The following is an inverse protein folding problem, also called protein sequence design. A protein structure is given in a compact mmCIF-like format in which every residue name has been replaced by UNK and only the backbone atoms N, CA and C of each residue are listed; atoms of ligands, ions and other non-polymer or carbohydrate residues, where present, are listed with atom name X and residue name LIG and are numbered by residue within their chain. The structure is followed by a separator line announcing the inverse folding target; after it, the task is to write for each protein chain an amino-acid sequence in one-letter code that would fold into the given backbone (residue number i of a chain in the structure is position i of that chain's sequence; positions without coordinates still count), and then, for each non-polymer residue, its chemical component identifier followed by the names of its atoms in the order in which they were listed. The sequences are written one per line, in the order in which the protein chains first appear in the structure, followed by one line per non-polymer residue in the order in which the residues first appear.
data_IF_872359550372
#
_entry.id   IF_872359550372
#
_cell.length_a   1.000
_cell.length_b   1.000
_cell.length_c   1.000
_cell.angle_alpha   90.00
_cell.angle_beta   90.00
_cell.angle_gamma   90.00
#
_symmetry.space_group_name_H-M   'P 1'
#
loop_
_entity.id
_entity.type
_entity.pdbx_description
1 polymer ?
#
# COMPACT_ATOMS: atom_id res chain seq x y z
N UNK A 1 20.90 -7.12 21.59
CA UNK A 1 20.34 -8.53 22.35
C UNK A 1 19.42 -9.38 22.49
N UNK A 2 18.55 -8.43 23.51
CA UNK A 2 17.28 -10.01 23.59
C UNK A 2 15.93 -9.81 22.13
N UNK A 3 15.93 -8.89 21.74
CA UNK A 3 15.30 -8.94 20.39
C UNK A 3 15.81 -10.05 19.14
N UNK A 4 16.92 -10.36 19.08
CA UNK A 4 17.65 -11.13 18.14
C UNK A 4 17.50 -12.69 19.15
N UNK A 5 17.63 -12.65 20.29
CA UNK A 5 17.04 -14.04 21.14
C UNK A 5 16.23 -14.17 20.55
N UNK A 6 15.19 -13.40 20.58
CA UNK A 6 13.30 -13.57 20.35
C UNK A 6 12.88 -14.09 18.78
N UNK A 7 14.35 -14.07 17.71
CA UNK A 7 14.00 -13.68 16.75
C UNK A 7 14.78 -15.33 16.49
N UNK A 8 15.68 -15.52 17.35
CA UNK A 8 15.94 -17.36 17.30
C UNK A 8 15.23 -18.11 17.46
N UNK A 9 14.46 -17.89 18.21
CA UNK A 9 12.77 -18.71 18.97
C UNK A 9 11.77 -18.39 17.74
N UNK A 10 11.83 -17.96 17.05
CA UNK A 10 11.12 -17.92 16.08
C UNK A 10 9.61 -16.34 16.31
N UNK A 11 10.03 -16.21 17.65
CA UNK A 11 9.50 -14.72 18.07
C UNK A 11 9.62 -13.66 16.91
N UNK A 12 8.57 -12.86 16.42
CA UNK A 12 8.85 -11.59 16.10
C UNK A 12 8.24 -10.14 16.92
N UNK A 13 8.85 -9.65 17.31
CA UNK A 13 9.30 -8.47 18.07
C UNK A 13 8.10 -7.61 17.10
N UNK A 14 7.01 -7.15 18.17
CA UNK A 14 6.16 -6.16 17.74
C UNK A 14 5.72 -5.03 18.78
N UNK A 15 5.90 -3.72 18.13
CA UNK A 15 4.70 -2.50 18.83
C UNK A 15 3.65 -2.34 18.68
N UNK A 16 2.59 -1.59 19.75
CA UNK A 16 1.58 -1.41 19.37
C UNK A 16 1.89 0.23 19.80
N UNK A 17 0.97 1.37 18.84
CA UNK A 17 1.43 2.50 19.35
C UNK A 17 -0.58 2.82 19.84
N UNK A 18 -0.75 3.10 20.83
CA UNK A 18 -2.20 3.92 20.37
C UNK A 18 -2.31 5.73 20.81
N UNK A 19 -3.72 5.43 20.97
CA UNK A 19 -4.00 7.15 21.58
C UNK A 19 -3.84 7.60 23.00
N UNK A 20 -3.35 6.21 23.50
CA UNK A 20 -2.85 7.24 25.13
C UNK A 20 -1.07 7.54 25.12
N UNK A 21 -1.10 8.67 25.89
CA UNK A 21 0.07 9.40 25.88
C UNK A 21 0.67 9.35 26.73
N UNK A 22 1.94 9.14 27.07
CA UNK A 22 2.67 8.97 28.33
C UNK A 22 2.18 10.58 29.03
N UNK A 23 3.10 10.60 30.01
CA UNK A 23 3.12 12.16 31.16
C UNK A 23 4.15 12.99 29.72
N UNK A 24 4.78 12.22 29.50
CA UNK A 24 5.60 13.40 28.63
C UNK A 24 4.86 13.56 27.01
N UNK A 25 3.57 13.07 26.73
CA UNK A 25 3.26 13.96 25.38
C UNK A 25 3.57 12.92 24.48
N UNK A 26 4.16 11.46 24.45
CA UNK A 26 4.71 10.70 23.60
C UNK A 26 3.63 9.51 23.66
N UNK A 27 3.32 9.13 22.41
CA UNK A 27 2.45 7.66 22.42
C UNK A 27 3.04 6.69 23.14
N UNK A 28 2.23 5.93 24.59
CA UNK A 28 2.94 4.98 24.63
C UNK A 28 2.56 3.77 24.08
N UNK A 29 4.20 3.06 23.80
CA UNK A 29 3.88 1.95 22.81
C UNK A 29 3.97 0.79 23.98
N UNK A 30 3.34 0.01 23.53
CA UNK A 30 3.07 -1.87 23.94
C UNK A 30 3.83 -2.56 23.07
N UNK A 31 5.30 -3.31 23.80
CA UNK A 31 6.02 -3.84 23.22
C UNK A 31 5.80 -5.17 23.98
N UNK A 32 5.14 -6.61 22.74
CA UNK A 32 4.93 -7.59 22.56
C UNK A 32 5.87 -8.64 21.84
N UNK A 33 5.07 -9.54 21.63
CA UNK A 33 6.53 -10.64 20.93
C UNK A 33 4.94 -11.91 20.18
N UNK A 34 4.95 -12.21 18.86
CA UNK A 34 4.31 -12.70 18.25
C UNK A 34 4.77 -13.99 17.64
N UNK A 35 4.53 -15.38 17.73
CA UNK A 35 5.26 -16.28 16.69
C UNK A 35 4.66 -15.93 15.25
N UNK A 36 5.80 -16.21 14.43
CA UNK A 36 6.33 -15.70 13.09
C UNK A 36 5.06 -16.76 11.93
N UNK A 37 4.99 -17.58 12.39
CA UNK A 37 3.57 -18.25 11.84
C UNK A 37 2.14 -18.01 11.92
N UNK A 38 2.26 -17.10 12.83
CA UNK A 38 1.04 -16.59 12.88
C UNK A 38 0.74 -15.46 12.11
N UNK A 39 1.61 -14.66 11.87
CA UNK A 39 1.84 -13.52 11.32
C UNK A 39 1.95 -13.54 10.41
N UNK A 40 2.39 -14.87 9.28
CA UNK A 40 2.11 -15.15 8.31
C UNK A 40 1.00 -14.56 6.95
N UNK A 41 -0.05 -14.90 7.53
CA UNK A 41 -1.25 -14.84 7.04
C UNK A 41 -1.89 -13.04 6.78
N UNK A 42 -1.28 -12.20 7.60
CA UNK A 42 -1.68 -11.09 7.53
C UNK A 42 -0.35 -10.25 6.91
N UNK A 43 0.93 -10.57 7.14
CA UNK A 43 2.02 -10.28 6.14
C UNK A 43 2.14 -10.24 5.04
N UNK A 44 1.95 -10.96 4.42
CA UNK A 44 1.76 -11.93 2.89
C UNK A 44 1.00 -11.57 2.62
N UNK A 45 -0.11 -11.21 3.01
CA UNK A 45 -1.31 -10.71 2.16
C UNK A 45 -1.53 -9.32 1.34
N UNK A 46 -1.99 -8.72 0.38
CA UNK A 46 -1.96 -7.81 -0.44
C UNK A 46 -2.75 -6.96 0.78
N UNK A 47 -3.93 -6.90 1.01
CA UNK A 47 -4.86 -6.41 1.58
C UNK A 47 -4.57 -5.74 2.86
N UNK A 48 -5.33 -4.87 2.97
CA UNK A 48 -5.23 -3.95 4.30
C UNK A 48 -5.75 -4.64 5.43
N UNK A 49 -5.69 -5.05 6.82
CA UNK A 49 -6.49 -5.98 8.01
C UNK A 49 -6.79 -4.95 8.81
N UNK A 50 -7.82 -5.34 9.79
CA UNK A 50 -7.95 -4.65 10.80
C UNK A 50 -7.44 -6.07 11.73
N UNK A 51 -6.57 -6.08 12.92
CA UNK A 51 -6.08 -7.04 13.34
C UNK A 51 -6.60 -6.94 14.42
N UNK A 52 -7.55 -8.17 15.34
CA UNK A 52 -7.24 -7.69 16.89
C UNK A 52 -5.82 -9.01 17.00
N UNK A 53 -5.32 -7.39 18.18
CA UNK A 53 -4.37 -8.00 18.99
C UNK A 53 -4.41 -8.24 20.55
N UNK A 54 -4.66 -9.59 21.23
CA UNK A 54 -4.85 -9.37 22.54
C UNK A 54 -3.53 -9.42 23.31
N UNK A 55 -3.08 -8.79 24.07
CA UNK A 55 -1.98 -8.51 25.08
C UNK A 55 -2.63 -8.48 26.26
N UNK A 56 -2.14 -9.24 27.01
CA UNK A 56 -3.01 -9.57 28.77
C UNK A 56 -4.08 -9.60 28.82
N UNK A 57 -4.94 -10.25 28.14
CA UNK A 57 -6.05 -10.02 28.47
C UNK A 57 -6.81 -9.10 27.81
N UNK A 58 -6.37 -7.72 27.22
CA UNK A 58 -6.94 -7.00 26.61
C UNK A 58 -7.19 -7.10 24.99
N UNK A 59 -8.34 -7.05 24.62
CA UNK A 59 -7.78 -6.86 23.09
C UNK A 59 -7.84 -5.69 22.41
N UNK A 60 -6.75 -5.19 21.72
CA UNK A 60 -6.67 -4.03 20.66
C UNK A 60 -6.90 -3.94 19.44
N UNK A 61 -8.23 -3.24 18.88
CA UNK A 61 -8.33 -3.40 17.42
C UNK A 61 -6.87 -2.50 16.82
N UNK A 62 -6.24 -3.26 16.15
CA UNK A 62 -4.86 -2.55 15.31
C UNK A 62 -5.15 -2.63 13.80
N UNK A 63 -4.35 -1.65 13.38
CA UNK A 63 -3.74 -1.58 12.17
C UNK A 63 -2.26 -2.35 11.96
N UNK A 64 -2.12 -2.96 11.31
CA UNK A 64 -0.43 -2.83 10.45
C UNK A 64 0.20 -1.40 9.67
N UNK A 65 1.11 -0.81 10.28
CA UNK A 65 1.48 0.20 9.46
C UNK A 65 2.78 -0.20 8.83
N UNK A 66 3.76 -0.45 9.60
CA UNK A 66 5.25 -0.61 9.12
C UNK A 66 5.39 -2.30 9.58
N UNK A 67 6.56 -2.65 8.16
CA UNK A 67 6.93 -4.10 8.55
C UNK A 67 8.16 -3.56 7.56
N UNK A 68 9.44 -4.17 9.13
CA UNK A 68 10.47 -4.34 8.70
C UNK A 68 10.80 -5.96 7.96
N UNK A 69 11.54 -5.93 6.96
CA UNK A 69 12.04 -7.65 6.48
C UNK A 69 13.88 -7.47 6.54
N UNK A 70 14.47 -8.99 6.63
CA UNK A 70 15.81 -9.01 6.65
C UNK A 70 15.91 -9.01 5.08
N UNK A 71 17.29 -8.50 4.30
CA UNK A 71 17.24 -8.20 2.83
C UNK A 71 17.77 -9.29 2.37
N UNK A 72 18.03 -10.24 2.97
CA UNK A 72 18.03 -11.65 2.18
C UNK A 72 17.64 -12.83 2.49
N UNK A 73 17.06 -13.00 3.87
CA UNK A 73 15.94 -13.95 4.04
C UNK A 73 14.66 -13.51 4.29
N UNK A 74 13.95 -12.49 3.66
CA UNK A 74 12.81 -12.01 3.42
C UNK A 74 12.27 -12.41 5.21
N UNK A 75 13.00 -12.63 6.14
CA UNK A 75 12.05 -12.90 7.58
C UNK A 75 11.49 -11.57 8.20
N UNK A 76 10.37 -11.99 8.64
CA UNK A 76 10.10 -10.58 9.58
C UNK A 76 10.92 -9.97 10.74
N UNK A 77 11.41 -8.75 10.87
CA UNK A 77 12.09 -8.47 11.91
C UNK A 77 11.65 -7.92 12.92
N UNK A 78 10.14 -6.90 12.38
CA UNK A 78 9.76 -6.39 13.40
C UNK A 78 8.07 -5.52 12.45
N UNK A 79 7.22 -5.75 13.17
CA UNK A 79 5.75 -4.93 12.80
C UNK A 79 5.62 -3.82 13.71
N UNK A 80 5.06 -2.65 12.93
CA UNK A 80 4.51 -1.71 14.08
C UNK A 80 2.85 -1.94 13.55
N UNK A 81 2.05 -1.92 14.57
CA UNK A 81 0.75 -1.82 15.03
C UNK A 81 0.31 -0.16 15.41
N UNK A 82 -0.78 0.11 14.98
CA UNK A 82 -1.91 1.03 15.17
C UNK A 82 -2.72 0.86 15.40
N UNK A 83 -3.02 0.97 16.92
CA UNK A 83 -4.32 1.33 17.35
C UNK A 83 -5.48 2.10 16.96
N UNK A 84 -6.46 1.45 16.34
CA UNK A 84 -7.71 2.10 15.67
C UNK A 84 -8.90 2.41 16.45
N UNK A 85 -9.20 3.91 16.26
CA UNK A 85 -10.68 4.45 17.01
C UNK A 85 -11.41 4.48 15.77
N UNK A 86 -12.51 4.24 16.09
CA UNK A 86 -14.01 4.07 15.13
C UNK A 86 -13.87 5.62 14.77
N UNK A 87 -13.49 6.88 16.00
CA UNK A 87 -14.17 7.94 15.41
C UNK A 87 -12.97 8.41 15.02
N UNK A 88 -11.67 8.16 14.44
CA UNK A 88 -10.31 9.29 14.20
C UNK A 88 -10.15 8.95 13.04
N UNK A 89 -9.60 9.97 12.13
CA UNK A 89 -9.05 9.35 11.05
C UNK A 89 -7.63 8.86 11.15
N UNK A 90 -7.37 7.80 10.18
CA UNK A 90 -6.18 7.01 10.07
C UNK A 90 -5.04 6.96 8.58
N UNK A 91 -4.05 7.25 8.61
CA UNK A 91 -3.15 7.22 7.50
C UNK A 91 -2.61 6.12 7.05
N UNK A 92 -3.18 5.30 6.03
CA UNK A 92 -2.82 3.90 6.28
C UNK A 92 -2.16 3.75 4.50
N UNK A 93 -1.49 3.05 4.41
CA UNK A 93 -0.91 2.84 2.67
C UNK A 93 -1.92 1.84 2.24
N UNK A 94 -2.81 2.46 1.16
CA UNK A 94 -3.82 0.78 0.64
C UNK A 94 -3.21 0.94 -0.65
N UNK A 95 -3.36 -0.52 -1.39
CA UNK A 95 -3.05 -1.54 -2.40
C UNK A 95 -3.98 -0.84 -3.33
N UNK A 96 -3.09 -0.64 -4.83
CA UNK A 96 -3.75 -0.07 -5.84
C UNK A 96 -4.33 -1.16 -6.72
N UNK A 97 -5.06 -1.53 -7.23
CA UNK A 97 -5.21 -2.74 -8.42
C UNK A 97 -5.93 -1.63 -9.51
N UNK A 98 -5.01 -1.98 -10.30
CA UNK A 98 -5.35 -1.43 -11.79
C UNK A 98 -6.32 -2.82 -12.28
N UNK A 99 -7.87 -1.95 -12.98
CA UNK A 99 -8.91 -2.66 -13.43
C UNK A 99 -9.25 -2.37 -15.17
N UNK A 100 -10.14 -3.39 -15.99
CA UNK A 100 -9.90 -2.83 -17.38
C UNK A 100 -8.79 -2.95 -18.28
N UNK A 101 -8.63 -3.21 -19.40
CA UNK A 101 -7.55 -3.44 -20.39
C UNK A 101 -7.36 -1.92 -21.26
N UNK A 102 -6.21 -1.07 -20.72
CA UNK A 102 -5.86 0.36 -21.42
C UNK A 102 -5.54 -0.05 -22.95
N UNK A 103 -6.18 0.97 -23.74
CA UNK A 103 -6.18 1.20 -24.85
C UNK A 103 -4.56 1.16 -25.40
N UNK A 104 -3.93 2.39 -25.06
CA UNK A 104 -2.63 2.51 -25.28
C UNK A 104 -1.43 1.21 -25.24
N UNK A 105 -2.16 0.24 -24.67
CA UNK A 105 -1.88 -1.11 -24.48
C UNK A 105 -2.18 -1.98 -25.77
N UNK A 106 -3.52 -2.06 -26.06
CA UNK A 106 -3.87 -2.38 -27.65
C UNK A 106 -2.46 -1.79 -28.58
N UNK A 107 -2.60 -0.75 -28.68
CA UNK A 107 -1.69 0.19 -29.44
C UNK A 107 -0.75 -0.31 -29.23
N UNK A 108 -0.36 -1.31 -28.71
CA UNK A 108 1.12 -2.06 -28.98
C UNK A 108 2.38 -1.39 -27.76
N UNK A 109 1.65 -0.18 -26.97
CA UNK A 109 2.76 0.24 -25.76
C UNK A 109 2.64 -0.81 -24.75
N UNK A 110 3.47 -0.42 -23.27
CA UNK A 110 3.49 -1.44 -22.16
C UNK A 110 2.86 -0.28 -20.78
N UNK A 111 1.87 -0.93 -19.84
CA UNK A 111 1.67 -0.50 -18.96
C UNK A 111 2.18 -0.88 -17.72
N UNK A 112 2.63 0.36 -17.31
CA UNK A 112 3.70 0.18 -16.29
C UNK A 112 3.12 1.21 -14.75
N UNK A 113 3.05 0.44 -13.78
CA UNK A 113 2.68 0.75 -12.91
C UNK A 113 3.87 1.54 -12.15
N UNK A 114 3.46 2.60 -11.65
CA UNK A 114 4.66 3.39 -10.60
C UNK A 114 4.29 3.46 -9.18
N UNK A 115 3.25 3.40 -8.97
CA UNK A 115 2.97 3.50 -7.36
C UNK A 115 2.01 2.55 -7.25
N UNK A 116 2.39 1.22 -6.10
CA UNK A 116 1.37 0.28 -6.11
C UNK A 116 0.49 0.26 -4.51
N UNK A 117 0.68 1.39 -3.71
CA UNK A 117 0.03 1.67 -2.60
C UNK A 117 0.04 3.19 -2.10
N UNK A 118 -0.98 3.98 -2.06
CA UNK A 118 -1.40 5.40 -1.92
C UNK A 118 -1.84 5.88 -0.50
N UNK A 119 -1.41 6.58 0.05
CA UNK A 119 -1.31 6.87 1.46
C UNK A 119 -3.00 7.56 1.68
N UNK A 120 -3.84 6.95 2.09
CA UNK A 120 -4.99 7.57 2.37
C UNK A 120 -5.44 8.13 3.46
N UNK A 121 -6.01 8.79 4.10
CA UNK A 121 -6.90 9.00 5.34
C UNK A 121 -8.20 9.13 5.55
N UNK A 122 -8.47 8.14 6.17
CA UNK A 122 -10.09 7.90 6.28
C UNK A 122 -10.10 7.26 7.75
N UNK A 123 -11.84 7.27 8.19
CA UNK A 123 -11.99 6.34 9.36
C UNK A 123 -12.11 4.84 8.63
N UNK A 124 -11.53 4.23 9.76
CA UNK A 124 -11.01 2.89 9.70
C UNK A 124 -12.15 2.14 8.73
N UNK A 125 -13.49 2.08 9.22
CA UNK A 125 -14.37 1.94 8.56
C UNK A 125 -15.32 2.20 7.36
N UNK A 126 -14.15 2.68 6.85
CA UNK A 126 -14.72 3.81 5.26
C UNK A 126 -13.29 3.50 4.29
N UNK A 127 -11.93 2.87 4.70
CA UNK A 127 -10.91 1.87 4.62
C UNK A 127 -11.32 1.08 3.28
N UNK A 128 -11.60 0.98 2.44
CA UNK A 128 -11.34 -0.58 1.46
C UNK A 128 -9.70 -1.04 0.99
N UNK A 129 -10.35 -2.49 1.11
CA UNK A 129 -9.14 -3.47 1.59
C UNK A 129 -8.09 -3.09 -0.01
N UNK A 130 -8.94 -2.89 -0.97
CA UNK A 130 -7.76 -2.30 -2.25
C UNK A 130 -8.60 -1.15 -2.58
N UNK A 131 -8.01 -0.38 -3.45
CA UNK A 131 -8.23 0.81 -4.00
C UNK A 131 -8.27 -0.01 -6.02
N UNK A 132 -9.30 0.41 -6.50
CA UNK A 132 -9.42 0.12 -7.50
C UNK A 132 -9.59 1.04 -8.90
N UNK A 133 -8.81 1.19 -9.88
CA UNK A 133 -8.39 2.39 -11.01
C UNK A 133 -8.75 1.71 -12.03
N UNK A 134 -9.20 2.20 -12.61
CA UNK A 134 -9.88 2.06 -14.27
C UNK A 134 -8.52 2.49 -15.45
N UNK A 135 -7.98 1.70 -15.97
CA UNK A 135 -7.03 1.92 -17.03
C UNK A 135 -7.76 1.97 -18.12
N UNK A 136 -8.64 1.76 -18.49
CA UNK A 136 -9.76 1.23 -19.89
C UNK A 136 -9.51 2.82 -20.70
N UNK A 137 -9.46 3.73 -20.93
CA UNK A 137 -9.04 4.73 -21.58
C UNK A 137 -8.20 5.41 -21.69
N UNK A 138 -7.08 4.57 -21.06
CA UNK A 138 -5.12 5.46 -20.56
C UNK A 138 -4.59 5.11 -22.21
N UNK A 139 -4.22 6.24 -22.75
CA UNK A 139 -3.81 6.02 -23.75
C UNK A 139 -2.06 5.95 -24.18
N UNK A 140 -1.59 5.57 -25.05
CA UNK A 140 -0.39 5.54 -25.10
C UNK A 140 0.18 6.87 -24.79
N UNK A 141 1.02 6.84 -24.15
CA UNK A 141 1.72 8.05 -23.95
C UNK A 141 1.51 9.02 -22.68
N UNK A 142 0.19 8.07 -22.04
CA UNK A 142 -0.66 8.88 -20.85
C UNK A 142 -0.02 8.72 -19.90
N UNK A 143 -0.47 9.18 -18.44
CA UNK A 143 -0.48 9.12 -17.17
C UNK A 143 -1.60 9.03 -16.72
N UNK A 144 -1.57 8.40 -15.56
CA UNK A 144 -2.78 8.97 -14.26
C UNK A 144 -2.10 9.30 -13.46
N UNK A 145 -2.35 10.48 -13.07
CA UNK A 145 -1.93 10.93 -11.41
C UNK A 145 -2.73 10.73 -10.30
N UNK A 146 -2.40 11.03 -9.29
CA UNK A 146 -3.05 11.04 -8.03
C UNK A 146 -4.35 11.91 -7.97
N UNK A 147 -4.00 13.46 -8.41
CA UNK A 147 -5.09 14.41 -8.55
C UNK A 147 -5.93 13.82 -9.26
N UNK A 148 -5.97 12.47 -10.29
CA UNK A 148 -7.31 12.30 -10.93
C UNK A 148 -8.44 11.46 -10.89
N UNK A 149 -7.53 10.40 -9.67
CA UNK A 149 -8.59 9.80 -8.67
C UNK A 149 -9.16 10.84 -7.67
N UNK A 150 -10.59 10.14 -7.56
CA UNK A 150 -11.74 10.59 -6.47
C UNK A 150 -12.47 9.26 -6.30
N UNK A 151 -11.65 9.00 -4.59
CA UNK A 151 -12.77 8.25 -4.00
C UNK A 151 -13.66 8.44 -3.31
N UNK A 152 -14.70 8.02 -3.02
CA UNK A 152 -15.82 9.05 -2.33
C UNK A 152 -15.47 8.84 -0.43
N UNK A 153 -15.95 9.99 0.36
CA UNK A 153 -15.25 9.17 2.00
C UNK A 153 -13.75 8.85 2.09
N UNK A 154 -13.02 9.41 1.23
CA UNK A 154 -11.45 8.78 1.51
C UNK A 154 -10.79 10.29 1.04
N UNK A 155 -9.52 10.76 2.01
CA UNK A 155 -8.53 11.94 1.55
C UNK A 155 -7.18 11.31 1.47
N UNK A 156 -7.08 11.61 0.24
CA UNK A 156 -5.18 11.19 -0.74
C UNK A 156 -4.64 11.83 0.17
N UNK A 157 -3.50 11.51 0.91
CA UNK A 157 -2.57 12.14 1.29
C UNK A 157 -1.58 12.19 0.43
N UNK A 158 -1.36 11.40 -0.23
CA UNK A 158 0.05 11.09 -0.99
C UNK A 158 -0.61 12.35 -2.01
N UNK A 159 0.97 13.06 -2.46
CA UNK A 159 0.84 14.71 -3.34
C UNK A 159 0.57 14.19 -4.99
N UNK A 160 -0.24 15.11 -5.37
CA UNK A 160 -1.36 15.27 -6.01
C UNK A 160 -0.90 14.92 -7.53
N UNK A 161 0.86 15.64 -7.54
CA UNK A 161 1.27 15.23 -9.00
C UNK A 161 1.95 14.08 -9.30
N UNK A 162 1.92 12.82 -8.24
CA UNK A 162 2.44 11.71 -8.18
C UNK A 162 1.91 10.69 -9.21
N UNK A 163 2.60 10.37 -10.01
CA UNK A 163 2.25 9.00 -11.28
C UNK A 163 1.81 7.99 -10.54
N UNK A 164 0.40 7.52 -10.69
CA UNK A 164 0.07 6.13 -10.39
C UNK A 164 0.24 5.08 -11.45
N UNK A 165 0.14 5.38 -12.57
CA UNK A 165 0.50 4.43 -13.09
C UNK A 165 0.54 5.11 -15.25
N UNK A 166 1.04 4.67 -16.29
CA UNK A 166 1.27 5.18 -17.26
C UNK A 166 1.79 4.05 -18.30
N UNK A 167 0.74 4.54 -19.61
CA UNK A 167 1.47 3.47 -20.92
C UNK A 167 2.76 4.42 -21.27
N UNK A 168 3.68 3.30 -21.60
CA UNK A 168 5.25 3.99 -22.13
C UNK A 168 5.10 3.02 -23.79
N UNK A 169 5.74 4.02 -24.58
CA UNK A 169 5.88 3.66 -26.04
C UNK A 169 6.61 2.61 -26.02
N UNK A 170 6.75 1.77 -26.82
CA UNK A 170 7.36 0.46 -27.26
C UNK A 170 8.46 0.53 -28.55
N UNK A 171 9.14 0.00 -28.89
CA UNK A 171 9.70 0.58 -29.84
C UNK A 171 8.97 0.08 -31.00
N UNK A 172 8.31 -1.08 -30.94
CA UNK A 172 7.86 -1.62 -32.16
C UNK A 172 6.21 -0.27 -32.20
N UNK A 173 5.68 0.28 -31.15
CA UNK A 173 4.48 1.04 -31.36
C UNK A 173 5.00 2.23 -31.66
N UNK A 174 6.24 2.81 -31.91
CA UNK A 174 7.09 4.16 -32.51
C UNK A 174 7.71 3.54 -33.45
N UNK A 175 7.63 2.58 -33.79
CA UNK A 175 7.93 2.24 -35.92
C UNK A 175 6.95 1.91 -36.08
N UNK A 176 5.48 1.49 -35.46
CA UNK A 176 4.04 1.44 -36.39
C UNK A 176 3.56 3.24 -36.44
N UNK A 177 4.00 3.74 -35.09
CA UNK A 177 3.12 5.18 -35.36
C UNK A 177 3.93 5.87 -36.24
N UNK A 178 5.72 6.12 -36.73
CA UNK A 178 6.54 6.35 -37.85
C UNK A 178 6.22 6.22 -39.89
N UNK A 179 5.63 4.82 -39.42
CA UNK A 179 5.20 4.28 -40.77
C UNK A 179 3.44 4.73 -40.85
N UNK A 180 3.20 4.76 -40.10
CA UNK A 180 1.41 5.86 -40.15
C UNK A 180 1.38 7.08 -40.65
N UNK A 181 2.43 8.13 -40.14
CA UNK A 181 2.70 9.08 -40.47
C UNK A 181 3.29 9.29 -42.17
N UNK A 182 4.28 8.68 -42.21
CA UNK A 182 4.43 8.46 -43.73
C UNK A 182 3.54 8.32 -44.65
N UNK A 183 2.70 7.34 -44.54
CA UNK A 183 1.40 6.76 -45.13
C UNK A 183 0.76 8.05 -45.37
N UNK A 184 0.69 8.98 -44.18
CA UNK A 184 -0.68 10.32 -44.21
C UNK A 184 -0.18 11.33 -45.19
N UNK A 185 0.97 11.52 -45.62
CA UNK A 185 1.75 12.48 -46.36
C UNK A 185 2.11 12.14 -47.29
N UNK A 186 1.23 11.14 -48.42
CA UNK A 186 1.62 10.87 -49.72
C UNK A 186 0.09 11.32 -50.37
#
# INVERSE_FOLDING_TARGET
KAAEELRKEGLVPCNLYGEKKDEKGLPEALSFAIPATQLRKVVYSPDVYVVNVTIDGETHKAVMKEIQFHPTTDAVLHIDFFEVNETKPITIGIPVKLTGHAQGVRDGGRLSQAVRTLNVTAPYKQIPEVLNVDVTELKLGKAIKVAELNFEGLEIATPAQVVVCSVKATRASRSAAAAGEEAAAE
#
